data_IF_026087441917
#
_entry.id   IF_026087441917
#
_cell.length_a   1.000
_cell.length_b   1.000
_cell.length_c   1.000
_cell.angle_alpha   90.00
_cell.angle_beta   90.00
_cell.angle_gamma   90.00
#
_symmetry.space_group_name_H-M   'P 1'
#
loop_
_entity.id
_entity.type
_entity.pdbx_description
1 polymer ?
#
# COMPACT_ATOMS: atom_id res chain seq x y z
N UNK A 1 -17.66 -14.58 3.21
CA UNK A 1 -16.20 -13.93 3.92
C UNK A 1 -15.08 -14.21 2.39
N UNK A 2 -15.58 -13.92 1.41
CA UNK A 2 -14.62 -14.55 0.49
C UNK A 2 -14.28 -13.15 -0.72
N UNK A 3 -15.42 -12.35 -0.53
CA UNK A 3 -15.48 -11.25 -1.72
C UNK A 3 -14.92 -10.15 -1.32
N UNK A 4 -13.90 -9.53 0.04
CA UNK A 4 -12.94 -8.97 0.02
C UNK A 4 -11.54 -8.79 -0.37
N UNK A 5 -11.22 -10.31 -0.26
CA UNK A 5 -9.65 -10.44 -0.85
C UNK A 5 -9.82 -10.61 -2.03
N UNK A 6 -10.67 -11.00 -3.02
CA UNK A 6 -10.70 -9.99 -4.06
C UNK A 6 -10.46 -8.61 -4.45
N UNK A 7 -11.05 -7.87 -3.62
CA UNK A 7 -10.73 -6.51 -3.62
C UNK A 7 -9.36 -6.06 -3.80
N UNK A 8 -8.07 -6.26 -2.79
CA UNK A 8 -7.45 -5.58 -3.05
C UNK A 8 -6.19 -6.34 -4.43
N UNK A 9 -6.42 -7.74 -4.83
CA UNK A 9 -6.02 -8.23 -5.61
C UNK A 9 -6.13 -7.43 -7.20
N UNK A 10 -7.65 -6.97 -7.32
CA UNK A 10 -8.53 -6.18 -8.25
C UNK A 10 -7.50 -4.90 -8.42
N UNK A 11 -7.33 -4.41 -7.42
CA UNK A 11 -7.24 -3.20 -7.11
C UNK A 11 -5.22 -3.16 -7.20
N UNK A 12 -4.72 -4.19 -6.84
CA UNK A 12 -3.07 -4.41 -7.09
C UNK A 12 -3.28 -4.48 -8.38
N UNK A 13 -3.57 -5.41 -9.17
CA UNK A 13 -4.06 -5.85 -10.65
C UNK A 13 -4.47 -4.08 -11.67
N UNK A 14 -4.67 -3.32 -11.00
CA UNK A 14 -5.36 -2.32 -11.71
C UNK A 14 -6.78 -2.23 -12.30
N UNK A 15 -7.70 -3.24 -11.90
CA UNK A 15 -9.03 -3.65 -12.68
C UNK A 15 -10.26 -2.86 -11.62
N UNK A 16 -9.91 -2.58 -10.55
CA UNK A 16 -10.16 -2.07 -9.71
C UNK A 16 -9.73 -0.63 -9.09
N UNK A 17 -9.88 0.27 -8.40
CA UNK A 17 -10.10 1.58 -7.42
C UNK A 17 -10.24 1.56 -6.39
N UNK A 18 -9.50 2.31 -5.10
CA UNK A 18 -9.74 2.44 -3.77
C UNK A 18 -11.11 2.91 -3.97
N UNK A 19 -11.74 2.59 -2.74
CA UNK A 19 -13.51 2.70 -2.39
C UNK A 19 -13.06 4.28 -2.08
N UNK A 20 -13.95 5.33 -2.50
CA UNK A 20 -13.88 6.63 -1.94
C UNK A 20 -14.96 7.16 -1.53
N UNK A 21 -16.07 6.52 -2.06
CA UNK A 21 -17.35 7.07 -1.10
C UNK A 21 -17.97 7.15 0.66
N UNK A 22 -17.91 7.80 0.80
CA UNK A 22 -17.97 7.96 2.26
C UNK A 22 -18.59 7.00 3.62
N UNK A 23 -19.94 6.60 2.58
CA UNK A 23 -20.26 5.37 3.23
C UNK A 23 -18.97 4.01 2.86
N UNK A 24 -18.15 4.19 1.96
CA UNK A 24 -17.55 2.90 2.04
C UNK A 24 -15.96 3.06 3.15
N UNK A 25 -16.13 3.62 4.15
CA UNK A 25 -14.84 4.25 5.07
C UNK A 25 -14.53 2.71 5.86
N UNK A 26 -15.73 1.80 6.35
CA UNK A 26 -14.58 0.82 6.78
C UNK A 26 -13.96 -0.23 5.61
N UNK A 27 -14.69 -0.16 4.86
CA UNK A 27 -14.19 -1.02 3.66
C UNK A 27 -12.53 -0.73 2.99
N UNK A 28 -12.62 0.85 3.08
CA UNK A 28 -11.59 1.54 2.37
C UNK A 28 -10.41 1.14 3.67
N UNK A 29 -10.64 0.91 4.74
CA UNK A 29 -10.39 0.84 6.54
C UNK A 29 -9.63 -0.77 6.17
N UNK A 30 -10.40 -1.71 5.76
CA UNK A 30 -10.01 -3.22 5.61
C UNK A 30 -9.08 -3.61 5.04
N UNK A 31 -9.23 -2.72 3.64
CA UNK A 31 -8.36 -2.67 2.38
C UNK A 31 -6.93 -2.25 2.72
N UNK A 32 -6.95 -1.04 3.51
CA UNK A 32 -5.81 -0.81 4.07
C UNK A 32 -5.00 -1.60 5.11
N UNK A 33 -5.70 -2.21 5.86
CA UNK A 33 -4.99 -3.15 6.53
C UNK A 33 -4.61 -4.24 6.03
N UNK A 34 -5.50 -4.72 5.29
CA UNK A 34 -5.32 -6.20 3.79
C UNK A 34 -3.67 -5.88 3.28
N UNK A 35 -3.75 -4.65 2.87
CA UNK A 35 -2.46 -3.79 1.72
C UNK A 35 -1.52 -3.89 2.74
N UNK A 36 -1.15 -2.96 3.93
CA UNK A 36 0.04 -3.26 5.18
C UNK A 36 0.70 -4.93 5.49
N UNK A 37 -0.53 -5.55 5.24
CA UNK A 37 -0.61 -7.28 5.74
C UNK A 37 0.56 -7.63 4.36
N UNK A 38 -0.16 -7.56 3.33
CA UNK A 38 0.48 -7.64 1.60
C UNK A 38 2.07 -7.56 1.93
N UNK A 39 2.15 -6.10 1.90
CA UNK A 39 3.71 -5.38 2.22
C UNK A 39 4.67 -5.87 3.02
N UNK A 40 4.43 -5.84 3.96
CA UNK A 40 4.61 -6.55 5.28
C UNK A 40 5.41 -8.31 5.00
N UNK A 41 4.04 -8.77 4.06
CA UNK A 41 4.75 -10.35 3.64
C UNK A 41 5.51 -10.96 2.12
N UNK A 42 5.67 -9.95 1.85
CA UNK A 42 5.45 -10.44 0.19
C UNK A 42 7.29 -9.20 0.11
N UNK A 43 7.24 -7.93 0.69
CA UNK A 43 8.59 -7.24 0.64
C UNK A 43 9.79 -7.75 1.60
N UNK A 44 10.96 -8.55 0.99
CA UNK A 44 11.82 -9.14 1.63
C UNK A 44 12.75 -7.62 2.62
N UNK A 45 12.98 -8.20 3.69
CA UNK A 45 14.31 -7.19 5.00
C UNK A 45 14.85 -6.36 3.82
N UNK A 46 15.78 -7.28 3.09
CA UNK A 46 16.64 -6.80 2.45
C UNK A 46 16.15 -6.16 0.51
N UNK A 47 16.36 -5.49 0.41
CA UNK A 47 15.86 -5.02 -1.23
C UNK A 47 17.05 -5.89 -2.72
N UNK A 48 17.84 -6.10 -2.11
CA UNK A 48 18.49 -7.05 -2.65
C UNK A 48 18.44 -8.90 -3.07
N UNK A 49 17.33 -8.82 -1.92
CA UNK A 49 16.60 -10.10 -2.60
C UNK A 49 15.36 -10.05 -2.99
N UNK A 50 14.79 -8.81 -3.71
CA UNK A 50 13.59 -8.78 -4.40
C UNK A 50 13.62 -8.97 -5.78
N UNK A 51 13.22 -10.11 -5.75
CA UNK A 51 12.39 -10.75 -7.62
C UNK A 51 12.45 -9.58 -8.40
N UNK A 52 12.28 -9.77 -9.61
CA UNK A 52 12.08 -8.89 -10.73
C UNK A 52 10.52 -8.24 -10.14
N UNK A 53 9.70 -9.33 -9.74
CA UNK A 53 8.59 -9.57 -9.36
C UNK A 53 7.68 -8.64 -8.17
N UNK A 54 8.90 -8.49 -7.42
CA UNK A 54 8.61 -8.27 -5.95
C UNK A 54 8.97 -6.59 -6.54
N UNK A 55 10.00 -6.11 -7.01
CA UNK A 55 10.27 -4.76 -6.88
C UNK A 55 8.87 -4.23 -8.14
N UNK A 56 8.84 -5.11 -8.91
CA UNK A 56 7.32 -4.35 -9.83
C UNK A 56 6.17 -4.07 -8.82
N UNK A 57 5.42 -4.90 -7.85
CA UNK A 57 4.89 -5.21 -6.42
C UNK A 57 5.28 -3.74 -5.93
N UNK A 58 6.63 -3.82 -5.20
CA UNK A 58 6.87 -2.55 -4.66
C UNK A 58 6.97 -1.23 -5.54
N UNK A 59 7.01 -0.80 -6.61
CA UNK A 59 6.73 -0.13 -7.65
C UNK A 59 5.07 0.44 -7.33
N UNK A 60 4.07 -0.91 -7.53
CA UNK A 60 2.85 -0.39 -7.84
C UNK A 60 2.41 0.04 -6.35
N UNK A 61 2.66 -0.39 -5.09
CA UNK A 61 2.50 0.11 -3.79
C UNK A 61 2.63 0.74 -3.69
N UNK A 62 3.93 1.97 -4.21
CA UNK A 62 4.15 3.14 -4.45
C UNK A 62 3.21 4.02 -4.79
N UNK A 63 2.59 3.24 -5.92
CA UNK A 63 1.14 4.15 -6.70
C UNK A 63 0.46 4.55 -6.07
N UNK A 64 -0.18 2.92 -5.04
CA UNK A 64 -1.25 3.05 -4.68
C UNK A 64 -1.49 3.72 -3.06
N UNK A 65 -0.28 3.84 -2.70
CA UNK A 65 -0.12 4.81 -1.75
C UNK A 65 -0.76 6.16 -1.81
N UNK A 66 0.02 6.81 -3.13
CA UNK A 66 -0.66 8.06 -3.19
C UNK A 66 -2.35 8.30 -3.46
N UNK A 67 -2.57 6.84 -4.67
CA UNK A 67 -4.28 7.09 -4.56
C UNK A 67 -4.88 6.96 -2.97
N UNK A 68 -4.11 6.48 -2.11
CA UNK A 68 -5.10 5.58 -1.12
C UNK A 68 -4.72 7.29 -0.31
N UNK A 69 -3.76 8.34 -0.19
CA UNK A 69 -3.53 9.47 0.33
C UNK A 69 -4.34 10.66 -0.23
N UNK A 70 -4.49 10.53 -1.57
CA UNK A 70 -5.45 11.29 -1.71
C UNK A 70 -7.02 11.13 -1.66
N UNK A 71 -7.67 10.03 -1.12
CA UNK A 71 -8.97 9.44 -0.74
C UNK A 71 -8.56 10.00 0.67
N UNK A 72 -7.57 9.53 1.59
CA UNK A 72 -8.13 9.56 2.78
C UNK A 72 -6.15 9.42 3.42
N UNK A 73 -5.90 10.85 3.65
CA UNK A 73 -4.18 10.63 4.49
C UNK A 73 -3.95 9.76 5.64
N UNK A 74 -5.17 9.36 6.55
CA UNK A 74 -5.43 8.43 7.41
C UNK A 74 -5.35 7.22 7.12
N UNK A 75 -5.72 6.78 6.19
CA UNK A 75 -5.71 5.19 5.79
C UNK A 75 -4.63 5.38 5.07
N UNK A 76 -3.59 6.13 4.49
CA UNK A 76 -2.40 6.29 3.35
C UNK A 76 -0.98 6.03 4.93
N UNK A 77 -1.35 6.70 5.89
CA UNK A 77 -0.95 6.72 6.95
C UNK A 77 -0.66 5.10 8.07
N UNK A 78 -1.99 4.87 8.50
CA UNK A 78 -2.16 3.14 9.10
C UNK A 78 -1.31 2.26 8.20
N UNK A 79 -1.01 2.53 6.79
CA UNK A 79 -0.33 1.47 5.97
C UNK A 79 1.15 1.55 6.09
N UNK A 80 1.61 2.57 6.14
CA UNK A 80 2.65 2.96 6.88
C UNK A 80 3.41 2.94 8.15
N UNK A 81 2.51 3.41 9.00
CA UNK A 81 2.72 3.65 10.48
C UNK A 81 3.43 1.75 10.81
N UNK A 82 4.34 2.54 11.62
CA UNK A 82 4.97 1.24 12.50
C UNK A 82 3.94 1.15 13.79
N UNK A 83 4.12 -0.61 14.10
CA UNK A 83 3.16 -0.80 15.08
C UNK A 83 4.22 -1.08 16.47
N UNK A 84 3.83 -0.62 17.44
CA UNK A 84 4.65 -0.27 18.70
C UNK A 84 4.42 -1.73 19.14
N UNK A 85 3.75 -2.62 18.89
CA UNK A 85 3.39 -3.55 19.79
C UNK A 85 4.44 -5.08 19.08
N UNK A 86 4.94 -5.36 18.03
CA UNK A 86 6.06 -6.31 17.72
C UNK A 86 5.39 -6.99 16.67
N UNK A 87 4.42 -6.19 16.01
CA UNK A 87 3.81 -6.82 14.69
C UNK A 87 4.98 -6.49 13.70
N UNK A 88 5.45 -7.17 12.74
CA UNK A 88 6.15 -7.01 11.48
C UNK A 88 5.53 -5.71 10.72
N UNK A 89 7.24 -5.06 10.84
CA UNK A 89 7.18 -4.14 10.05
C UNK A 89 7.58 -3.59 8.61
N UNK A 90 7.11 -2.81 7.85
CA UNK A 90 7.43 -2.45 6.46
C UNK A 90 9.17 -2.41 6.78
N UNK A 91 9.49 -3.33 5.01
CA UNK A 91 11.16 -3.12 5.27
C UNK A 91 11.70 -1.47 5.18
N UNK A 92 12.57 -1.13 5.61
CA UNK A 92 13.36 0.30 5.94
C UNK A 92 13.87 1.01 4.85
N UNK A 93 14.00 0.08 3.95
CA UNK A 93 14.19 0.42 2.13
C UNK A 93 12.80 0.87 1.19
N UNK A 94 12.11 0.40 1.96
CA UNK A 94 10.60 -0.02 1.39
C UNK A 94 10.11 1.79 1.82
N UNK A 95 10.21 2.14 2.47
CA UNK A 95 9.87 3.21 3.55
C UNK A 95 10.73 4.41 3.17
N UNK A 96 11.81 4.17 3.07
CA UNK A 96 13.31 5.65 2.35
C UNK A 96 12.45 5.90 1.03
N UNK A 97 12.30 4.98 0.33
CA UNK A 97 11.75 5.09 -1.31
C UNK A 97 10.38 5.54 -1.08
N UNK A 98 9.55 5.35 -0.37
CA UNK A 98 8.32 5.59 0.00
C UNK A 98 8.12 7.73 -0.07
N UNK A 99 9.04 7.76 1.01
CA UNK A 99 9.64 9.07 1.39
C UNK A 99 10.34 9.61 0.22
N UNK A 100 11.02 9.53 -0.40
CA UNK A 100 12.00 10.21 -1.41
C UNK A 100 10.55 9.85 -3.20
N UNK A 101 9.86 9.01 -3.36
CA UNK A 101 9.03 8.90 -4.46
C UNK A 101 7.50 9.65 -4.05
N UNK A 102 7.27 9.97 -2.89
CA UNK A 102 6.06 10.27 -3.10
C UNK A 102 5.91 11.48 -3.42
N UNK A 103 6.94 12.69 -3.60
CA UNK A 103 6.51 13.97 -3.59
C UNK A 103 6.21 13.84 -5.40
N UNK A 104 7.19 12.86 -5.94
CA UNK A 104 7.55 12.90 -7.47
C UNK A 104 5.82 12.65 -8.83
N UNK A 105 5.55 11.21 -7.63
CA UNK A 105 4.54 10.53 -7.68
C UNK A 105 3.02 11.51 -7.86
N UNK A 106 3.18 11.91 -7.04
CA UNK A 106 2.05 13.35 -6.75
C UNK A 106 2.12 14.43 -7.98
N UNK A 107 3.33 14.77 -8.53
CA UNK A 107 3.45 15.84 -9.73
C UNK A 107 3.31 15.15 -10.72
N UNK A 108 3.81 13.99 -10.79
CA UNK A 108 3.48 13.24 -12.14
C UNK A 108 1.68 12.87 -12.47
N UNK A 109 0.91 13.33 -11.60
CA UNK A 109 -0.77 13.04 -11.31
C UNK A 109 -1.34 14.62 -11.55
N UNK A 110 -0.65 15.51 -11.52
CA UNK A 110 -1.10 16.44 -11.47
C UNK A 110 -1.15 17.14 -13.07
#
# INVERSE_FOLDING_TARGET
MARHAFGLEAILKGDARWPGEPGDRDLLYFLAETFRARLVKDLPADKRHASAAVRQFAFRAKSLLVELAEISLEMAQLVIADDETGNPRLPAWFLVEVARDLPRLVAARA
#
